data_IF_456002855126
#
_entry.id   IF_456002855126
#
_cell.length_a   1.000
_cell.length_b   1.000
_cell.length_c   1.000
_cell.angle_alpha   90.00
_cell.angle_beta   90.00
_cell.angle_gamma   90.00
#
_symmetry.space_group_name_H-M   'P 1'
#
loop_
_entity.id
_entity.type
_entity.pdbx_description
1 polymer ?
#
# COMPACT_ATOMS: atom_id res chain seq x y z
N UNK A 1 -17.43 -4.52 -6.72
CA UNK A 1 -16.84 -5.02 -6.47
C UNK A 1 -16.09 -3.00 -6.13
N UNK A 2 -15.69 -2.82 -4.79
CA UNK A 2 -15.30 -1.83 -4.52
C UNK A 2 -13.62 -1.82 -4.12
N UNK A 3 -13.10 -1.31 -5.17
CA UNK A 3 -11.58 -0.56 -5.05
C UNK A 3 -11.18 0.56 -4.31
N UNK A 4 -10.02 0.63 -3.12
CA UNK A 4 -9.71 1.59 -2.86
C UNK A 4 -8.44 1.44 -2.78
N UNK A 5 -7.44 3.18 -2.63
CA UNK A 5 -6.31 3.20 -3.10
C UNK A 5 -6.06 4.00 -1.34
N UNK A 6 -5.30 3.22 -0.48
CA UNK A 6 -4.48 4.39 0.46
C UNK A 6 -2.96 4.59 0.06
N UNK A 7 -2.71 6.29 0.40
CA UNK A 7 -1.63 6.54 0.50
C UNK A 7 -1.09 6.96 2.14
N UNK A 8 -0.07 5.49 2.07
CA UNK A 8 0.70 6.13 3.61
C UNK A 8 1.36 7.21 3.32
N UNK A 9 1.52 8.05 4.73
CA UNK A 9 2.85 8.71 4.79
C UNK A 9 3.87 8.18 4.31
N UNK A 10 5.18 9.23 4.28
CA UNK A 10 6.40 8.95 3.84
C UNK A 10 7.54 8.37 4.74
N UNK A 11 7.30 9.30 5.91
CA UNK A 11 7.93 9.30 6.76
C UNK A 11 7.59 8.69 8.65
N UNK A 12 6.67 8.50 8.57
CA UNK A 12 6.00 7.76 10.03
C UNK A 12 4.77 7.00 9.54
N UNK A 13 5.11 6.11 10.03
CA UNK A 13 3.20 4.91 10.94
C UNK A 13 2.54 5.30 11.96
N UNK A 14 2.97 6.75 11.99
CA UNK A 14 2.33 6.81 13.09
C UNK A 14 0.53 7.31 12.73
N UNK A 15 -0.03 7.47 11.69
CA UNK A 15 -1.55 7.54 11.03
C UNK A 15 -1.45 5.87 9.96
N UNK A 16 -1.22 4.97 10.69
CA UNK A 16 -1.28 3.38 10.16
C UNK A 16 -2.56 3.18 10.44
N UNK A 17 -2.87 2.87 11.48
CA UNK A 17 -3.86 2.83 12.14
C UNK A 17 -5.79 3.72 11.67
N UNK A 18 -5.34 5.09 11.05
CA UNK A 18 -6.41 5.41 10.33
C UNK A 18 -6.62 4.98 9.57
N UNK A 19 -5.55 4.59 8.34
CA UNK A 19 -5.82 3.57 7.05
C UNK A 19 -6.35 3.06 7.14
N UNK A 20 -6.21 1.86 8.36
CA UNK A 20 -6.54 0.51 8.75
C UNK A 20 -8.15 1.00 8.69
N UNK A 21 -8.37 1.84 9.77
CA UNK A 21 -9.98 1.81 10.30
C UNK A 21 -11.10 2.69 9.09
N UNK A 22 -10.40 3.48 8.33
CA UNK A 22 -10.76 3.94 6.90
C UNK A 22 -11.52 2.87 6.21
N UNK A 23 -10.18 2.18 5.79
CA UNK A 23 -10.50 0.50 4.77
C UNK A 23 -11.43 0.38 5.54
N UNK A 24 -11.60 -0.49 6.38
CA UNK A 24 -12.73 -0.84 7.20
C UNK A 24 -14.00 -0.93 6.76
N UNK A 25 -14.00 1.16 7.44
CA UNK A 25 -15.13 1.61 6.86
C UNK A 25 -15.84 1.13 5.66
N UNK A 26 -14.75 1.17 4.66
CA UNK A 26 -15.13 1.36 3.49
C UNK A 26 -15.87 0.08 2.67
N UNK A 27 -15.64 -1.47 3.38
CA UNK A 27 -16.01 -2.43 3.20
C UNK A 27 -15.80 -2.88 1.76
N UNK A 28 -14.57 -2.54 1.29
CA UNK A 28 -13.56 -2.96 -0.28
C UNK A 28 -13.73 -4.41 0.31
N UNK A 29 -13.52 -4.66 -1.50
CA UNK A 29 -13.13 -5.97 -1.73
C UNK A 29 -12.03 -6.18 -2.04
N UNK A 30 -11.13 -4.99 -2.67
CA UNK A 30 -9.96 -5.07 -2.64
C UNK A 30 -9.18 -3.62 -2.19
N UNK A 31 -7.80 -3.79 -1.69
CA UNK A 31 -7.08 -2.10 -1.18
C UNK A 31 -5.72 -2.07 -1.81
N UNK A 32 -5.45 -1.35 -2.62
CA UNK A 32 -4.16 -1.04 -2.66
C UNK A 32 -3.46 0.12 -2.06
N UNK A 33 -2.20 -0.57 -1.45
CA UNK A 33 -1.32 0.81 -0.14
C UNK A 33 0.10 1.21 -1.32
N UNK A 34 -0.27 1.98 -0.72
CA UNK A 34 1.31 3.43 -1.58
C UNK A 34 2.03 3.52 -0.21
N UNK A 35 3.27 3.18 0.00
CA UNK A 35 4.15 4.66 0.85
C UNK A 35 5.08 4.95 -0.10
N UNK A 36 4.84 6.66 -0.37
CA UNK A 36 5.68 7.03 -0.64
C UNK A 36 7.52 7.09 -0.12
N UNK A 37 8.22 6.97 -1.17
CA UNK A 37 9.66 6.83 -1.45
C UNK A 37 10.30 6.61 -2.71
N UNK A 38 11.80 6.46 -2.73
CA UNK A 38 12.54 6.47 -3.76
C UNK A 38 12.47 5.10 -4.39
N UNK A 39 12.25 4.89 -5.66
CA UNK A 39 11.59 4.01 -6.63
C UNK A 39 12.46 3.13 -6.81
N UNK A 40 13.76 3.68 -7.22
CA UNK A 40 14.69 2.61 -7.71
C UNK A 40 15.49 1.33 -6.98
N UNK A 41 14.57 0.23 -7.00
CA UNK A 41 15.07 -0.97 -6.26
C UNK A 41 14.37 -1.13 -4.83
N UNK A 42 13.12 -0.32 -4.71
CA UNK A 42 13.34 -0.65 -2.91
C UNK A 42 12.67 -1.99 -2.76
N UNK A 43 12.43 -2.65 -3.43
CA UNK A 43 12.29 -4.28 -3.49
C UNK A 43 13.42 -4.82 -2.84
N UNK A 44 14.63 -4.68 -3.27
CA UNK A 44 15.78 -5.20 -3.14
C UNK A 44 17.21 -4.05 -2.46
N UNK A 45 16.70 -3.07 -2.00
CA UNK A 45 17.39 -1.96 -0.99
C UNK A 45 17.53 -2.40 0.65
N UNK A 46 18.54 -2.83 0.29
CA UNK A 46 19.02 -3.46 1.68
C UNK A 46 19.12 -2.41 2.43
N UNK A 47 19.10 -1.44 2.70
CA UNK A 47 19.67 -0.18 3.48
C UNK A 47 18.56 -0.19 4.99
N UNK A 48 18.31 0.05 5.90
CA UNK A 48 18.13 0.20 7.06
C UNK A 48 16.39 1.05 6.84
N UNK A 49 16.43 2.11 5.81
CA UNK A 49 15.38 2.60 5.32
C UNK A 49 14.42 1.64 4.35
N UNK A 50 15.67 1.08 3.41
CA UNK A 50 14.75 0.07 2.69
C UNK A 50 13.83 -1.01 3.17
N UNK A 51 14.48 -1.74 4.31
CA UNK A 51 13.70 -2.60 5.31
C UNK A 51 13.18 -2.44 6.50
N UNK A 52 12.83 -1.11 6.39
CA UNK A 52 11.92 -0.27 7.79
C UNK A 52 10.57 0.18 6.72
N UNK A 53 10.69 0.52 5.43
CA UNK A 53 9.74 0.67 4.39
C UNK A 53 9.29 -0.63 3.96
N UNK A 54 9.81 -1.91 3.63
CA UNK A 54 9.26 -3.10 3.88
C UNK A 54 8.41 -3.88 4.76
N UNK A 55 8.82 -3.61 5.84
CA UNK A 55 8.37 -4.59 7.07
C UNK A 55 7.07 -3.45 7.60
N UNK A 56 6.83 -2.15 7.37
CA UNK A 56 6.02 -1.43 7.34
C UNK A 56 4.71 -1.57 6.34
N UNK A 57 5.16 -1.69 4.89
CA UNK A 57 3.92 -2.08 3.88
C UNK A 57 3.57 -4.00 4.36
N UNK A 58 4.51 -4.33 4.54
CA UNK A 58 4.36 -5.42 5.01
C UNK A 58 2.85 -5.93 6.20
N UNK A 59 3.35 -4.99 7.39
CA UNK A 59 2.51 -4.64 8.41
C UNK A 59 0.91 -3.96 8.02
N UNK A 60 1.27 -3.05 6.91
CA UNK A 60 -0.40 -2.34 7.07
C UNK A 60 -0.76 -3.48 6.48
N UNK A 61 -0.39 -4.11 5.24
CA UNK A 61 -1.28 -4.68 4.66
C UNK A 61 -1.54 -6.27 4.83
N UNK A 62 -0.86 -6.49 5.82
CA UNK A 62 -1.03 -7.53 7.04
C UNK A 62 -2.57 -7.38 8.00
N UNK A 63 -2.44 -6.05 8.42
CA UNK A 63 -3.47 -5.22 9.33
C UNK A 63 -4.47 -5.13 8.68
N UNK A 64 -4.70 -4.74 6.90
CA UNK A 64 -5.85 -3.80 6.56
C UNK A 64 -6.62 -5.51 5.90
N UNK A 65 -5.71 -6.41 5.32
CA UNK A 65 -6.09 -7.90 5.16
C UNK A 65 -6.94 -8.09 6.69
N UNK A 66 -6.31 -8.74 7.64
CA UNK A 66 -7.29 -8.87 8.74
C UNK A 66 -8.34 -8.21 9.21
N UNK A 67 -8.52 -6.98 9.34
CA UNK A 67 -9.52 -6.16 9.64
C UNK A 67 -10.95 -6.22 8.92
N UNK A 68 -10.61 -6.08 7.15
CA UNK A 68 -11.70 -5.95 5.97
C UNK A 68 -11.58 -7.18 5.89
N UNK A 69 -11.20 -8.20 5.91
CA UNK A 69 -11.13 -9.54 4.39
C UNK A 69 -11.50 -9.32 3.19
N UNK A 70 -10.50 -7.77 2.79
CA UNK A 70 -10.68 -7.74 1.66
C UNK A 70 -8.68 -8.33 0.57
N UNK A 71 -8.91 -8.38 -0.17
CA UNK A 71 -7.61 -8.67 -1.20
C UNK A 71 -6.53 -7.28 -1.05
N UNK A 72 -5.42 -7.72 -0.26
CA UNK A 72 -4.78 -6.62 -0.69
C UNK A 72 -3.36 -6.56 -1.22
N UNK A 73 -3.21 -5.15 -2.20
CA UNK A 73 -1.59 -5.39 -2.49
C UNK A 73 -0.97 -4.04 -1.99
N UNK A 74 0.37 -3.92 -2.34
CA UNK A 74 1.14 -2.87 -2.05
C UNK A 74 2.55 -2.14 -2.68
N UNK A 75 2.70 -1.06 -3.02
CA UNK A 75 3.50 -0.73 -3.40
C UNK A 75 4.47 0.33 -3.19
N UNK A 76 5.83 0.76 -2.81
CA UNK A 76 6.75 1.69 -2.46
C UNK A 76 6.83 2.72 -4.06
N UNK A 77 6.09 4.05 -4.15
CA UNK A 77 6.23 5.09 -5.51
C UNK A 77 6.37 6.17 -4.63
N UNK A 78 7.66 7.10 -6.05
CA UNK A 78 8.06 8.21 -5.81
C UNK A 78 6.43 9.19 -5.19
N UNK A 79 6.43 10.55 -4.58
CA UNK A 79 5.53 10.79 -4.13
C UNK A 79 5.27 11.99 -5.25
N UNK A 80 6.25 11.73 -6.43
CA UNK A 80 5.84 12.46 -7.82
C UNK A 80 4.48 12.06 -8.46
N UNK A 81 4.34 10.39 -8.11
CA UNK A 81 3.28 9.48 -8.96
C UNK A 81 2.40 9.42 -8.05
N UNK A 82 2.17 9.99 -6.90
CA UNK A 82 0.85 9.58 -5.87
C UNK A 82 0.34 10.96 -6.04
N UNK A 83 0.79 12.44 -6.78
CA UNK A 83 -0.10 13.34 -7.23
C UNK A 83 -0.72 13.04 -8.38
N UNK A 84 -0.19 11.96 -9.19
CA UNK A 84 -0.41 12.34 -10.56
C UNK A 84 -1.38 11.68 -11.06
N UNK A 85 -2.13 11.11 -10.49
CA UNK A 85 -3.95 10.31 -10.83
C UNK A 85 -3.49 8.92 -11.81
N UNK A 86 -1.98 8.64 -11.94
CA UNK A 86 -1.36 7.35 -12.73
C UNK A 86 -1.83 6.45 -11.69
N UNK A 87 -2.42 6.13 -10.66
CA UNK A 87 -2.56 5.20 -9.71
C UNK A 87 -3.88 4.09 -10.28
N UNK A 88 -4.55 4.54 -11.05
CA UNK A 88 -5.66 3.71 -11.99
C UNK A 88 -5.22 2.11 -12.80
N UNK A 89 -3.93 2.70 -13.15
CA UNK A 89 -3.27 1.93 -13.81
C UNK A 89 -3.09 0.19 -12.98
N UNK A 90 -2.23 0.50 -11.44
CA UNK A 90 -2.84 -0.30 -10.57
C UNK A 90 -3.64 -1.06 -9.95
N UNK A 91 -4.94 0.06 -10.04
CA UNK A 91 -6.25 -0.59 -9.75
C UNK A 91 -7.06 -1.50 -10.93
N UNK A 92 -6.20 -1.24 -11.59
CA UNK A 92 -7.18 -1.83 -13.41
C UNK A 92 -6.06 -3.17 -13.78
N UNK A 93 -5.36 -3.20 -12.93
CA UNK A 93 -4.71 -4.75 -13.42
C UNK A 93 -4.50 -5.62 -11.86
N UNK A 94 -5.23 -6.60 -12.30
CA UNK A 94 -5.43 -7.72 -11.25
C UNK A 94 -3.79 -7.87 -11.45
N UNK A 95 -2.70 -8.25 -10.53
CA UNK A 95 -1.67 -9.18 -10.90
C UNK A 95 -2.24 -10.67 -9.99
N UNK A 96 -2.69 -11.17 -10.79
CA UNK A 96 -3.23 -12.62 -10.54
C UNK A 96 -1.69 -13.88 -10.26
N UNK A 97 -1.54 -13.88 -8.58
CA UNK A 97 -0.80 -14.18 -8.04
C UNK A 97 -1.23 -15.83 -8.30
N UNK A 98 -0.34 -16.24 -9.64
CA UNK A 98 -1.00 -17.61 -9.89
C UNK A 98 0.07 -18.41 -8.97
N UNK A 99 -0.29 -19.27 -8.10
CA UNK A 99 1.13 -20.50 -7.35
C UNK A 99 0.95 -21.75 -8.43
#
# INVERSE_FOLDING_TARGET
>A
MKNILLIADETTGSTDHLLVEEAAALHPDQVTVVIPGENAGWESDASVEGTRRRDRLAYLLAKIADRTGAAVMGTVAPPARADNGHFAAIVASPVALTV
#
